data_IF_148989605484
#
_entry.id   IF_148989605484
#
_cell.length_a   1.000
_cell.length_b   1.000
_cell.length_c   1.000
_cell.angle_alpha   90.00
_cell.angle_beta   90.00
_cell.angle_gamma   90.00
#
_symmetry.space_group_name_H-M   'P 1'
#
loop_
_entity.id
_entity.type
_entity.pdbx_description
1 polymer ?
#
# COMPACT_ATOMS: atom_id res chain seq x y z
N UNK A 1 -47.12 -3.23 -3.22
CA UNK A 1 -45.84 -4.24 -2.91
C UNK A 1 -45.90 -5.56 -3.79
N UNK A 2 -46.77 -6.02 -5.25
CA UNK A 2 -46.71 -7.00 -6.01
C UNK A 2 -45.49 -6.91 -7.15
N UNK A 3 -45.31 -5.64 -7.46
CA UNK A 3 -45.05 -5.30 -8.32
C UNK A 3 -43.64 -5.36 -8.61
N UNK A 4 -42.65 -5.69 -7.40
CA UNK A 4 -41.32 -5.81 -7.64
C UNK A 4 -40.63 -7.04 -7.12
N UNK A 5 -41.82 -8.02 -7.30
CA UNK A 5 -41.39 -9.33 -7.00
C UNK A 5 -41.66 -10.28 -8.39
N UNK A 6 -42.35 -9.45 -8.93
CA UNK A 6 -42.15 -9.66 -10.67
C UNK A 6 -40.98 -9.65 -11.88
N UNK A 7 -40.41 -8.20 -11.51
CA UNK A 7 -39.27 -7.79 -11.90
C UNK A 7 -38.07 -8.32 -11.60
N UNK A 8 -38.27 -9.33 -10.25
CA UNK A 8 -36.96 -9.74 -9.55
C UNK A 8 -36.65 -11.11 -10.68
N UNK A 9 -38.25 -11.89 -10.65
CA UNK A 9 -37.73 -13.40 -11.59
C UNK A 9 -37.49 -12.73 -12.89
N UNK A 10 -37.59 -11.84 -13.47
CA UNK A 10 -37.50 -11.94 -14.79
C UNK A 10 -35.96 -11.16 -15.37
N UNK A 11 -35.24 -11.02 -13.78
CA UNK A 11 -33.45 -10.63 -14.20
C UNK A 11 -33.02 -11.89 -13.73
N UNK A 12 -33.52 -12.88 -13.01
CA UNK A 12 -32.78 -14.23 -12.50
C UNK A 12 -32.77 -15.14 -14.07
N UNK A 13 -34.28 -14.98 -14.86
CA UNK A 13 -34.20 -15.93 -16.04
C UNK A 13 -33.05 -15.44 -17.30
N UNK A 14 -32.47 -14.14 -17.14
CA UNK A 14 -31.61 -13.95 -18.28
C UNK A 14 -30.16 -14.29 -17.75
N UNK A 15 -30.01 -14.84 -16.71
CA UNK A 15 -28.64 -15.13 -15.96
C UNK A 15 -28.41 -16.56 -16.31
N UNK A 16 -29.29 -17.10 -16.56
CA UNK A 16 -28.97 -18.80 -16.84
C UNK A 16 -28.74 -19.01 -17.76
N UNK A 17 -28.82 -18.28 -19.34
CA UNK A 17 -28.40 -18.70 -20.79
C UNK A 17 -27.05 -18.47 -21.14
N UNK A 18 -25.98 -17.48 -20.17
CA UNK A 18 -24.25 -18.05 -20.57
C UNK A 18 -24.40 -18.98 -19.76
N UNK A 19 -23.85 -20.48 -20.58
CA UNK A 19 -23.28 -21.56 -20.34
C UNK A 19 -21.48 -21.39 -20.13
N UNK A 20 -21.08 -21.60 -19.52
CA UNK A 20 -19.31 -21.10 -19.73
C UNK A 20 -19.15 -22.80 -20.89
N UNK A 21 -18.27 -22.46 -21.61
CA UNK A 21 -17.48 -23.33 -22.48
C UNK A 21 -16.40 -23.96 -21.94
N UNK A 22 -16.48 -25.18 -21.48
CA UNK A 22 -15.83 -26.36 -21.02
C UNK A 22 -14.78 -26.69 -22.29
N UNK A 23 -13.80 -26.30 -22.26
CA UNK A 23 -12.55 -26.42 -22.82
C UNK A 23 -12.01 -28.07 -22.19
N UNK A 24 -12.19 -28.81 -22.41
CA UNK A 24 -11.82 -30.47 -22.62
C UNK A 24 -10.48 -31.16 -23.39
N UNK A 25 -10.20 -31.71 -22.30
CA UNK A 25 -8.49 -31.92 -22.59
C UNK A 25 -8.16 -32.85 -23.98
N UNK A 26 -6.69 -32.13 -24.09
CA UNK A 26 -5.93 -33.30 -24.79
C UNK A 26 -4.66 -33.61 -24.23
N UNK A 27 -4.48 -35.14 -23.84
CA UNK A 27 -3.25 -35.30 -23.58
C UNK A 27 -2.61 -36.08 -24.53
N UNK A 28 -1.28 -35.98 -24.63
CA UNK A 28 -0.43 -37.40 -24.76
C UNK A 28 1.12 -36.97 -25.52
N UNK A 29 1.82 -37.07 -24.41
CA UNK A 29 3.49 -38.20 -24.80
C UNK A 29 4.12 -38.01 -25.49
N UNK A 30 5.41 -37.89 -25.82
CA UNK A 30 6.40 -38.64 -26.00
C UNK A 30 7.69 -38.14 -26.85
N UNK A 31 8.49 -37.92 -26.24
CA UNK A 31 10.20 -38.19 -26.72
C UNK A 31 11.04 -36.81 -27.72
N UNK A 32 12.06 -37.10 -27.93
CA UNK A 32 13.53 -37.51 -27.57
C UNK A 32 14.45 -36.42 -27.48
N UNK A 33 15.95 -36.16 -27.00
CA UNK A 33 16.98 -36.10 -27.17
C UNK A 33 17.63 -34.46 -28.11
N UNK A 34 18.26 -33.83 -27.65
CA UNK A 34 19.95 -34.11 -27.34
C UNK A 34 20.34 -32.88 -27.29
N UNK A 35 20.92 -32.40 -26.28
CA UNK A 35 22.77 -32.86 -25.81
C UNK A 35 23.47 -32.19 -27.05
N UNK A 36 24.01 -30.76 -26.58
CA UNK A 36 25.54 -30.45 -26.24
C UNK A 36 26.37 -29.98 -25.55
N UNK A 37 26.75 -29.74 -24.05
CA UNK A 37 28.29 -29.62 -24.31
C UNK A 37 28.70 -28.76 -24.49
N UNK A 38 29.94 -28.30 -23.83
CA UNK A 38 30.96 -28.57 -22.50
C UNK A 38 32.05 -27.34 -22.58
N UNK A 39 32.45 -26.82 -21.18
CA UNK A 39 33.61 -27.09 -21.16
C UNK A 39 33.80 -26.12 -19.39
N UNK A 40 33.67 -26.55 -18.45
CA UNK A 40 35.14 -26.75 -18.17
C UNK A 40 36.04 -25.64 -17.77
N UNK A 41 36.77 -25.69 -16.72
CA UNK A 41 37.14 -26.29 -15.45
C UNK A 41 38.15 -25.03 -14.76
N UNK A 42 38.34 -24.61 -13.57
CA UNK A 42 39.27 -25.42 -12.72
C UNK A 42 38.56 -24.72 -11.29
N UNK A 43 39.49 -25.56 -10.32
CA UNK A 43 39.35 -25.50 -9.22
C UNK A 43 41.09 -25.54 -8.48
N UNK A 44 40.94 -24.73 -7.80
CA UNK A 44 42.10 -24.81 -6.60
C UNK A 44 42.11 -24.26 -5.14
N UNK A 45 41.83 -24.37 -4.14
CA UNK A 45 42.37 -24.31 -3.17
C UNK A 45 43.16 -24.16 -2.37
N UNK A 46 43.80 -23.35 -1.78
CA UNK A 46 44.33 -22.81 -0.69
C UNK A 46 44.45 -23.02 0.62
N UNK A 47 43.97 -23.47 1.69
CA UNK A 47 43.89 -23.41 2.57
C UNK A 47 45.40 -22.87 3.52
N UNK A 48 45.72 -22.30 4.38
CA UNK A 48 46.55 -22.15 5.57
C UNK A 48 46.91 -20.71 5.69
N UNK A 49 47.06 -20.31 7.00
CA UNK A 49 47.27 -20.46 8.42
C UNK A 49 46.77 -19.51 9.63
N UNK A 50 46.32 -20.06 10.70
CA UNK A 50 46.83 -19.49 11.56
C UNK A 50 47.36 -18.02 11.98
N UNK A 51 46.86 -17.19 13.49
CA UNK A 51 46.98 -17.31 14.86
C UNK A 51 47.51 -15.61 14.29
N UNK A 52 47.00 -14.69 15.30
CA UNK A 52 46.92 -14.02 16.54
C UNK A 52 45.93 -13.00 17.03
N UNK A 53 45.52 -13.03 18.34
CA UNK A 53 44.69 -12.44 18.95
C UNK A 53 45.36 -10.73 18.84
N UNK A 54 44.32 -9.55 18.77
CA UNK A 54 44.37 -8.69 20.14
C UNK A 54 42.93 -8.09 20.08
N UNK A 55 41.79 -8.19 21.12
CA UNK A 55 40.95 -7.90 21.94
C UNK A 55 41.27 -6.55 21.48
N UNK A 56 40.30 -5.00 21.03
CA UNK A 56 39.42 -3.96 21.29
C UNK A 56 38.06 -4.11 21.75
N UNK A 57 37.69 -4.24 22.72
CA UNK A 57 36.40 -3.58 22.70
C UNK A 57 35.98 -2.42 22.68
N UNK A 58 35.35 -1.70 21.80
CA UNK A 58 34.72 -0.75 22.30
C UNK A 58 33.07 -1.11 21.96
N UNK A 59 32.34 -1.65 22.76
CA UNK A 59 30.92 -1.44 22.76
C UNK A 59 30.21 -0.02 22.96
N UNK A 60 29.48 0.84 22.54
CA UNK A 60 29.15 1.46 22.67
C UNK A 60 27.42 0.62 22.92
N UNK A 61 27.77 0.92 24.37
CA UNK A 61 26.34 0.14 24.93
C UNK A 61 24.94 0.38 24.25
N UNK A 62 24.08 -0.23 23.85
CA UNK A 62 23.12 -1.00 24.13
C UNK A 62 22.36 -0.80 25.15
N UNK A 63 22.07 0.26 25.67
CA UNK A 63 21.68 0.27 26.91
C UNK A 63 19.57 -0.52 26.55
N UNK A 64 19.86 -1.31 26.48
CA UNK A 64 18.54 -2.10 26.52
C UNK A 64 18.01 -1.93 28.01
N UNK A 65 16.99 -0.78 28.16
CA UNK A 65 17.15 -0.55 29.74
C UNK A 65 15.72 -1.62 29.41
N UNK A 66 14.94 -2.74 30.14
CA UNK A 66 14.17 -3.54 30.61
C UNK A 66 13.62 -2.58 31.63
N UNK A 67 12.98 -1.68 31.49
CA UNK A 67 12.09 -1.05 32.26
C UNK A 67 10.43 -1.40 31.73
N UNK A 68 10.05 -1.81 32.88
CA UNK A 68 8.50 -1.79 32.72
C UNK A 68 8.34 -0.22 32.83
N UNK A 69 8.14 0.37 31.64
CA UNK A 69 7.82 1.67 30.97
C UNK A 69 6.60 1.42 30.98
N UNK A 70 5.58 2.02 32.54
CA UNK A 70 4.29 2.47 32.02
C UNK A 70 3.96 3.58 30.85
N UNK A 71 4.61 3.90 29.96
CA UNK A 71 4.25 4.63 28.74
C UNK A 71 5.22 4.08 27.77
N UNK A 72 4.72 4.22 26.44
CA UNK A 72 5.60 3.95 25.01
C UNK A 72 6.95 4.27 24.72
N UNK A 73 7.48 3.11 24.85
CA UNK A 73 9.22 3.70 24.45
C UNK A 73 9.23 4.67 23.18
N UNK A 74 10.15 5.42 23.83
CA UNK A 74 10.58 6.66 22.99
C UNK A 74 10.75 6.15 20.99
N UNK A 75 11.71 5.25 20.93
CA UNK A 75 11.64 4.63 19.55
C UNK A 75 10.55 4.79 19.16
N UNK A 76 9.38 3.69 19.58
CA UNK A 76 8.49 3.22 19.17
C UNK A 76 7.34 4.80 19.04
N UNK A 77 7.23 5.61 19.99
CA UNK A 77 6.40 6.82 19.91
C UNK A 77 6.94 7.74 18.68
N UNK A 78 7.94 7.93 18.66
CA UNK A 78 8.42 8.66 17.26
C UNK A 78 7.77 7.84 15.73
N UNK A 79 7.60 6.60 15.57
CA UNK A 79 6.98 6.36 14.41
C UNK A 79 5.66 7.27 14.27
N UNK A 80 4.49 7.24 15.52
CA UNK A 80 3.47 7.62 15.69
C UNK A 80 3.56 9.02 15.29
N UNK A 81 4.34 9.80 16.05
CA UNK A 81 4.54 11.00 16.04
C UNK A 81 4.87 11.88 14.92
N UNK A 82 6.05 11.39 13.75
CA UNK A 82 6.07 11.11 12.60
C UNK A 82 5.22 10.96 12.18
N UNK A 83 3.98 10.49 11.86
CA UNK A 83 3.05 9.77 11.57
C UNK A 83 1.61 11.14 11.24
N UNK A 84 1.80 11.37 12.70
CA UNK A 84 0.65 12.30 13.32
C UNK A 84 1.07 14.28 12.46
N UNK A 85 2.49 14.41 12.52
CA UNK A 85 3.38 15.30 11.42
C UNK A 85 2.98 15.55 10.32
N UNK A 86 2.78 14.31 9.58
CA UNK A 86 2.17 14.24 8.00
C UNK A 86 0.79 15.09 8.39
N UNK A 87 -0.10 13.87 8.55
CA UNK A 87 -1.34 14.53 8.71
C UNK A 87 -1.91 15.81 9.45
N UNK A 88 -1.20 16.51 9.92
CA UNK A 88 -1.34 18.01 10.79
C UNK A 88 -0.75 19.09 9.60
N UNK A 89 0.31 18.41 8.74
CA UNK A 89 0.24 19.31 7.15
C UNK A 89 -0.06 18.93 6.18
N UNK A 90 -1.39 18.15 6.62
CA UNK A 90 -2.38 17.85 5.79
C UNK A 90 -1.16 16.81 3.93
N UNK A 91 -0.34 15.87 4.31
CA UNK A 91 0.17 15.11 3.83
C UNK A 91 -0.27 13.96 3.44
N UNK A 92 -1.42 13.71 3.62
CA UNK A 92 -2.42 12.21 3.64
C UNK A 92 -2.28 11.35 3.53
N UNK A 93 -0.98 11.10 2.04
CA UNK A 93 -1.22 9.93 1.44
C UNK A 93 0.57 8.96 1.93
N UNK A 94 1.13 10.32 2.43
CA UNK A 94 2.49 10.09 3.39
C UNK A 94 1.83 9.87 4.62
N UNK A 95 0.71 10.14 5.05
CA UNK A 95 0.42 10.31 6.87
C UNK A 95 0.12 8.21 6.26
N UNK A 96 -1.21 8.03 5.64
CA UNK A 96 -1.35 6.89 5.35
C UNK A 96 -0.14 6.05 5.61
N UNK A 97 1.12 6.18 4.81
CA UNK A 97 2.54 5.37 5.04
C UNK A 97 3.38 5.18 6.03
N UNK A 98 3.07 6.40 6.45
CA UNK A 98 3.76 6.34 7.94
C UNK A 98 3.22 5.73 9.36
N UNK A 99 1.74 5.95 9.02
CA UNK A 99 0.94 5.20 10.33
C UNK A 99 0.92 3.32 9.89
N UNK A 100 1.07 3.10 9.11
CA UNK A 100 1.34 1.72 8.52
C UNK A 100 2.50 1.20 9.32
N UNK A 101 3.50 2.16 8.83
CA UNK A 101 4.87 1.94 9.42
C UNK A 101 4.81 1.74 10.97
N UNK A 102 4.34 2.66 10.98
CA UNK A 102 4.19 2.79 13.09
C UNK A 102 3.37 1.26 13.48
N UNK A 103 2.02 1.20 12.67
CA UNK A 103 1.43 -0.12 13.27
C UNK A 103 2.61 -1.65 13.00
N UNK A 104 3.04 -1.90 12.10
CA UNK A 104 3.77 -2.88 11.73
C UNK A 104 5.43 -2.89 12.75
N UNK A 105 5.62 -1.92 13.18
CA UNK A 105 6.40 -1.65 14.19
C UNK A 105 6.21 -1.84 15.41
N UNK A 106 5.35 -1.28 15.86
CA UNK A 106 4.14 -1.62 16.87
C UNK A 106 4.05 -3.18 16.97
N UNK A 107 3.56 -3.71 16.07
CA UNK A 107 3.09 -5.39 16.32
C UNK A 107 4.21 -5.97 16.02
N UNK A 108 5.62 -5.83 15.87
CA UNK A 108 6.30 -6.37 15.76
C UNK A 108 7.44 -6.33 16.96
N UNK A 109 7.28 -5.48 18.24
CA UNK A 109 7.69 -5.69 19.03
C UNK A 109 7.30 -6.74 21.09
N UNK A 110 7.86 -7.51 21.10
CA UNK A 110 7.77 -8.37 21.88
C UNK A 110 8.16 -8.16 22.93
N UNK A 111 8.73 -7.01 23.54
CA UNK A 111 9.73 -5.87 24.74
C UNK A 111 8.78 -5.40 24.98
N UNK A 112 7.79 -4.74 24.85
CA UNK A 112 7.18 -3.44 25.77
C UNK A 112 5.63 -4.72 25.92
N UNK A 113 4.71 -4.38 26.84
CA UNK A 113 3.30 -4.74 27.32
C UNK A 113 2.49 -4.83 25.94
N UNK A 114 1.72 -5.74 25.89
CA UNK A 114 0.96 -5.77 24.72
C UNK A 114 -0.19 -4.90 24.89
N UNK A 115 -0.32 -4.31 26.33
CA UNK A 115 -1.94 -3.39 26.82
C UNK A 115 -1.66 -1.98 26.03
N UNK A 116 0.03 -1.52 26.37
CA UNK A 116 0.47 -0.23 25.92
C UNK A 116 0.53 -0.83 24.15
N UNK A 117 0.83 -1.56 24.00
CA UNK A 117 0.80 -1.53 22.00
C UNK A 117 -0.55 -1.54 21.34
N UNK A 118 -1.30 -2.23 22.35
CA UNK A 118 -2.45 -1.69 21.97
C UNK A 118 -3.55 -0.65 22.14
N UNK A 119 -3.35 0.13 23.12
CA UNK A 119 -3.78 1.52 23.47
C UNK A 119 -2.98 2.08 22.66
N UNK A 120 -1.77 2.42 22.10
CA UNK A 120 -1.40 3.25 21.12
C UNK A 120 -1.14 3.18 19.87
N UNK A 121 -2.43 1.47 19.24
CA UNK A 121 -2.59 1.38 18.24
C UNK A 121 -3.83 1.97 18.11
N UNK A 122 -5.05 1.58 19.49
CA UNK A 122 -6.17 2.62 18.91
C UNK A 122 -5.85 3.65 19.15
N UNK A 123 -4.99 4.33 19.74
CA UNK A 123 -4.93 6.02 19.45
C UNK A 123 -4.88 6.50 18.34
N UNK A 124 -3.92 5.58 17.50
CA UNK A 124 -3.22 6.43 16.53
C UNK A 124 -4.21 5.80 15.45
N UNK A 125 -5.19 5.04 15.29
CA UNK A 125 -5.89 4.80 14.46
C UNK A 125 -7.09 5.61 13.72
N UNK A 126 -7.44 6.10 14.87
CA UNK A 126 -8.34 7.68 14.95
C UNK A 126 -8.15 8.54 13.87
N UNK A 127 -6.35 8.79 13.94
CA UNK A 127 -5.87 9.64 12.27
C UNK A 127 -5.46 8.74 10.89
N UNK A 128 -4.78 7.72 11.76
CA UNK A 128 -4.55 6.73 10.38
C UNK A 128 -6.00 6.69 9.47
N UNK A 129 -7.18 6.30 10.14
CA UNK A 129 -8.91 6.09 9.52
C UNK A 129 -8.84 7.33 8.63
N UNK A 130 -8.94 8.38 9.20
CA UNK A 130 -9.30 9.94 8.76
C UNK A 130 -8.11 9.94 7.60
N UNK A 131 -6.62 10.16 7.47
CA UNK A 131 -5.68 10.07 6.22
C UNK A 131 -6.08 9.14 5.17
N UNK A 132 -6.76 7.97 5.79
CA UNK A 132 -7.08 7.37 4.64
C UNK A 132 -8.78 6.91 4.20
N UNK A 133 -9.67 7.72 4.44
CA UNK A 133 -10.63 8.17 4.12
C UNK A 133 -10.24 9.47 3.08
N UNK A 134 -9.73 10.41 3.64
CA UNK A 134 -9.45 11.46 2.65
C UNK A 134 -8.78 11.13 1.29
N UNK A 135 -7.87 10.09 1.51
CA UNK A 135 -7.62 10.08 0.36
C UNK A 135 -8.08 9.20 -0.27
N UNK A 136 -8.95 7.72 0.25
CA UNK A 136 -9.59 6.99 -0.87
C UNK A 136 -10.41 8.05 -1.29
N UNK A 137 -11.15 8.77 -0.93
CA UNK A 137 -12.07 9.23 -1.24
C UNK A 137 -11.51 10.39 -2.38
N UNK A 138 -10.39 10.87 -2.22
CA UNK A 138 -10.35 12.40 -3.20
C UNK A 138 -9.72 11.12 -4.83
N UNK A 139 -9.14 9.98 -4.00
CA UNK A 139 -8.37 9.15 -5.37
C UNK A 139 -9.88 8.78 -6.00
N UNK A 140 -11.13 8.77 -5.74
CA UNK A 140 -11.83 7.78 -6.60
C UNK A 140 -12.56 9.57 -7.30
N UNK A 141 -13.05 10.20 -6.79
CA UNK A 141 -13.07 11.82 -7.27
C UNK A 141 -11.68 12.10 -8.73
N UNK A 142 -10.73 11.65 -8.15
CA UNK A 142 -10.04 11.90 -9.61
C UNK A 142 -9.75 10.96 -10.46
N UNK A 143 -10.33 9.19 -9.84
CA UNK A 143 -10.48 8.24 -11.06
C UNK A 143 -11.97 8.69 -11.69
N UNK A 144 -12.80 8.92 -11.35
CA UNK A 144 -13.72 9.17 -12.12
C UNK A 144 -13.46 10.37 -13.63
N UNK A 145 -12.78 11.35 -13.12
CA UNK A 145 -12.30 12.22 -13.61
C UNK A 145 -11.61 11.80 -15.47
N UNK A 146 -10.49 11.22 -14.57
CA UNK A 146 -9.49 10.22 -15.52
C UNK A 146 -10.38 9.94 -16.46
N UNK A 147 -11.72 9.29 -16.63
CA UNK A 147 -12.61 8.08 -16.94
C UNK A 147 -13.28 9.04 -17.83
N UNK A 148 -13.56 10.51 -17.32
CA UNK A 148 -14.44 11.42 -18.46
C UNK A 148 -13.90 12.50 -19.19
N UNK A 149 -12.42 12.39 -18.67
CA UNK A 149 -11.47 13.12 -19.83
C UNK A 149 -11.24 11.83 -21.00
N UNK A 150 -11.39 10.78 -20.80
CA UNK A 150 -11.35 9.97 -22.03
C UNK A 150 -12.58 9.96 -22.58
N UNK A 151 -13.39 10.04 -21.77
CA UNK A 151 -15.02 9.91 -22.81
C UNK A 151 -15.04 11.32 -23.24
N UNK A 152 -14.10 12.56 -23.01
CA UNK A 152 -14.34 13.93 -24.08
C UNK A 152 -15.26 14.80 -22.97
N UNK A 153 -15.82 14.17 -21.97
CA UNK A 153 -16.59 14.81 -21.22
C UNK A 153 -15.65 15.89 -19.92
N UNK A 154 -15.28 16.71 -20.54
CA UNK A 154 -14.17 17.80 -19.88
C UNK A 154 -14.68 18.08 -19.06
N UNK A 155 -15.89 18.80 -18.90
CA UNK A 155 -16.37 20.21 -17.94
C UNK A 155 -16.70 19.13 -16.88
N UNK A 156 -17.08 18.07 -17.12
CA UNK A 156 -17.31 16.66 -15.68
C UNK A 156 -16.40 15.98 -15.25
N UNK A 157 -14.84 16.50 -15.84
CA UNK A 157 -13.65 15.71 -15.73
C UNK A 157 -13.18 16.72 -14.80
N UNK A 158 -13.20 17.95 -15.02
CA UNK A 158 -12.76 18.94 -14.11
C UNK A 158 -13.58 19.43 -13.09
N UNK A 159 -15.22 19.59 -12.87
CA UNK A 159 -15.85 19.65 -11.98
C UNK A 159 -14.99 18.00 -10.47
N UNK A 160 -14.76 16.99 -11.50
CA UNK A 160 -14.75 15.56 -9.85
C UNK A 160 -12.53 16.03 -9.76
N UNK A 161 -12.42 17.04 -10.35
CA UNK A 161 -11.03 17.09 -10.09
C UNK A 161 -10.80 18.09 -9.09
N UNK A 162 -11.70 19.23 -9.04
CA UNK A 162 -11.90 20.29 -7.90
C UNK A 162 -12.76 19.39 -6.40
N UNK A 163 -13.86 18.28 -6.73
CA UNK A 163 -13.79 17.98 -5.64
C UNK A 163 -13.42 16.72 -4.77
N UNK A 164 -12.11 16.21 -5.84
CA UNK A 164 -11.00 15.30 -5.29
C UNK A 164 -10.22 16.66 -4.29
N UNK A 165 -9.78 17.99 -5.17
CA UNK A 165 -8.95 19.16 -4.02
C UNK A 165 -9.81 19.24 -2.91
N UNK A 166 -11.26 19.64 -3.21
CA UNK A 166 -12.52 20.34 -1.96
C UNK A 166 -11.36 19.08 -0.38
N UNK A 167 -11.51 17.89 -0.91
CA UNK A 167 -11.24 16.28 0.05
C UNK A 167 -9.98 16.67 0.60
N UNK A 168 -9.07 16.66 -0.89
CA UNK A 168 -7.43 16.61 -0.18
C UNK A 168 -6.76 17.67 -1.06
N UNK A 169 -6.83 18.76 -0.61
CA UNK A 169 -6.14 20.03 -0.96
C UNK A 169 -4.38 20.05 -1.54
N UNK A 170 -3.69 19.00 -1.25
CA UNK A 170 -2.42 18.93 -1.59
C UNK A 170 -2.68 17.34 -2.45
N UNK A 171 -3.51 16.87 -3.34
CA UNK A 171 -3.57 15.67 -3.76
C UNK A 171 -2.82 16.41 -5.26
N UNK A 172 -1.25 15.84 -5.60
CA UNK A 172 -0.97 16.28 -6.45
C UNK A 172 -1.26 15.54 -7.75
N UNK A 173 -1.79 14.08 -7.78
CA UNK A 173 -2.26 13.72 -9.16
C UNK A 173 -3.49 14.45 -9.51
N UNK A 174 -4.15 15.40 -9.00
CA UNK A 174 -5.72 15.74 -9.06
C UNK A 174 -5.18 16.96 -9.36
N UNK A 175 -3.75 17.79 -8.50
CA UNK A 175 -3.57 19.38 -9.41
C UNK A 175 -3.14 19.20 -10.72
N UNK A 176 -2.00 17.93 -11.18
CA UNK A 176 -1.25 17.94 -11.87
C UNK A 176 -2.78 17.72 -13.43
N UNK A 177 -3.24 16.74 -12.88
CA UNK A 177 -4.18 16.76 -13.80
C UNK A 177 -5.06 17.60 -14.37
N UNK A 178 -5.85 18.59 -13.15
CA UNK A 178 -6.42 19.98 -13.56
C UNK A 178 -5.80 20.82 -14.38
N UNK A 179 -4.53 20.68 -14.00
CA UNK A 179 -3.70 21.77 -14.62
C UNK A 179 -3.33 21.46 -16.11
N UNK A 180 -3.03 19.94 -16.54
CA UNK A 180 -2.80 19.50 -17.81
C UNK A 180 -4.07 19.28 -18.62
N UNK A 181 -5.39 19.49 -18.26
CA UNK A 181 -6.78 19.68 -18.53
C UNK A 181 -6.79 20.78 -19.07
N UNK A 182 -6.64 21.93 -18.29
CA UNK A 182 -7.20 23.17 -18.74
C UNK A 182 -6.30 23.76 -19.79
N UNK A 183 -4.50 23.22 -20.12
CA UNK A 183 -3.68 23.41 -21.15
C UNK A 183 -4.33 23.23 -22.05
N UNK A 184 -4.16 21.50 -22.26
CA UNK A 184 -4.77 20.71 -23.48
C UNK A 184 -6.35 21.19 -24.22
N UNK A 185 -7.04 21.69 -23.17
CA UNK A 185 -8.37 22.25 -23.36
C UNK A 185 -8.25 23.94 -23.88
N UNK A 186 -7.17 24.69 -23.39
CA UNK A 186 -7.36 26.27 -23.53
C UNK A 186 -8.03 26.94 -22.70
N UNK A 187 -8.52 26.08 -21.62
CA UNK A 187 -9.26 26.63 -20.72
C UNK A 187 -8.59 27.86 -19.87
N UNK A 188 -9.27 28.61 -19.35
CA UNK A 188 -8.42 30.04 -18.18
C UNK A 188 -8.93 29.79 -16.91
#
# INVERSE_FOLDING_TARGET
MRLKRFLYFAIIIIFALMSPLTISACSKTGETGQQTAVADRDTKSSESETSKLQQSATSTTVKETTTTSRSLPENLQKFIDDADKLFKAGEYAEAVSAYRTAKTNLQATSSVDPEIISKAIEKMEVNFDKAKTITDTARIHYGNAMQLEYEKRIDEAIEQLEEALKIYPRYQDAIDALASIKTLYKLK
#
